data_IF_305059955490
#
_entry.id   IF_305059955490
#
_cell.length_a   1.000
_cell.length_b   1.000
_cell.length_c   1.000
_cell.angle_alpha   90.00
_cell.angle_beta   90.00
_cell.angle_gamma   90.00
#
_symmetry.space_group_name_H-M   'P 1'
#
loop_
_entity.id
_entity.type
_entity.pdbx_description
1 polymer ?
#
# COMPACT_ATOMS: atom_id res chain seq x y z
N UNK A 1 -53.99 -31.31 -13.44
CA UNK A 1 -53.15 -31.12 -14.11
C UNK A 1 -51.87 -30.70 -13.49
N UNK A 2 -51.07 -30.99 -12.98
CA UNK A 2 -50.14 -30.47 -12.45
C UNK A 2 -48.72 -30.11 -13.79
N UNK A 3 -48.52 -29.11 -14.39
CA UNK A 3 -47.96 -28.51 -15.13
C UNK A 3 -46.82 -28.60 -14.78
N UNK A 4 -45.72 -29.04 -15.48
CA UNK A 4 -44.15 -29.36 -15.48
C UNK A 4 -44.01 -27.69 -15.79
N UNK A 5 -43.04 -27.46 -14.57
CA UNK A 5 -42.54 -26.29 -14.86
C UNK A 5 -41.63 -26.08 -15.84
N UNK A 6 -41.12 -24.96 -16.81
CA UNK A 6 -39.73 -25.12 -17.46
C UNK A 6 -38.70 -25.09 -16.74
N UNK A 7 -37.71 -25.64 -17.35
CA UNK A 7 -36.23 -26.46 -16.75
C UNK A 7 -35.85 -24.91 -16.49
N UNK A 8 -35.46 -24.67 -15.46
CA UNK A 8 -34.39 -23.69 -14.59
C UNK A 8 -35.16 -23.24 -13.45
N UNK A 9 -36.57 -23.67 -13.53
CA UNK A 9 -37.30 -22.59 -12.44
C UNK A 9 -36.88 -23.29 -11.04
N UNK A 10 -36.19 -24.32 -10.38
CA UNK A 10 -35.38 -24.99 -8.94
C UNK A 10 -36.48 -26.17 -9.09
N UNK A 11 -36.41 -26.93 -7.79
CA UNK A 11 -37.07 -27.71 -7.42
C UNK A 11 -37.54 -27.28 -5.80
N UNK A 12 -38.78 -27.09 -5.66
CA UNK A 12 -39.58 -26.77 -4.14
C UNK A 12 -40.73 -27.98 -3.78
N UNK A 13 -40.16 -27.90 -2.50
CA UNK A 13 -40.67 -29.42 -1.77
C UNK A 13 -40.29 -29.23 0.17
N UNK A 14 -41.51 -29.47 0.37
CA UNK A 14 -42.10 -29.25 1.74
C UNK A 14 -41.13 -30.74 2.59
N UNK A 15 -40.17 -30.57 3.44
CA UNK A 15 -39.38 -31.68 4.26
C UNK A 15 -40.23 -32.25 5.19
N UNK A 16 -39.85 -33.22 5.62
CA UNK A 16 -39.96 -33.74 7.35
C UNK A 16 -40.17 -33.11 8.34
N UNK A 17 -39.11 -32.25 8.16
CA UNK A 17 -39.40 -31.13 9.29
C UNK A 17 -40.01 -29.68 9.32
N UNK A 18 -41.16 -30.05 8.38
CA UNK A 18 -42.35 -29.05 7.95
C UNK A 18 -41.67 -27.60 7.37
N UNK A 19 -40.57 -27.49 7.33
CA UNK A 19 -40.00 -26.57 6.58
C UNK A 19 -39.86 -26.95 4.96
N UNK A 20 -40.14 -25.43 4.32
CA UNK A 20 -40.04 -25.98 2.79
C UNK A 20 -38.56 -25.55 1.91
N UNK A 21 -37.99 -26.37 1.28
CA UNK A 21 -36.77 -26.47 0.51
C UNK A 21 -37.12 -26.33 -1.05
N UNK A 22 -35.90 -24.98 -1.47
CA UNK A 22 -36.09 -24.96 -2.44
C UNK A 22 -34.25 -25.34 -3.25
N UNK A 23 -34.72 -25.89 -4.44
CA UNK A 23 -33.27 -26.29 -5.05
C UNK A 23 -33.07 -25.95 -6.03
N UNK A 24 -31.87 -25.33 -6.51
CA UNK A 24 -31.27 -25.32 -7.65
C UNK A 24 -30.10 -25.80 -8.23
N UNK A 25 -30.23 -26.20 -9.32
CA UNK A 25 -28.73 -27.25 -10.07
C UNK A 25 -27.67 -25.54 -10.19
N UNK A 26 -26.46 -25.96 -9.42
CA UNK A 26 -25.54 -24.80 -9.28
C UNK A 26 -24.33 -25.24 -10.53
N UNK A 27 -23.97 -26.53 -11.19
CA UNK A 27 -23.07 -27.46 -12.12
C UNK A 27 -23.48 -28.92 -11.50
N UNK A 28 -21.86 -29.68 -12.14
CA UNK A 28 -22.28 -31.10 -11.98
C UNK A 28 -21.36 -32.02 -11.55
N UNK A 29 -21.03 -32.81 -11.07
CA UNK A 29 -19.75 -33.88 -10.73
C UNK A 29 -19.51 -34.38 -11.65
N UNK A 30 -18.11 -35.15 -11.99
CA UNK A 30 -17.53 -36.10 -12.82
C UNK A 30 -18.12 -36.59 -12.83
N UNK A 31 -18.85 -37.24 -12.41
CA UNK A 31 -20.14 -38.43 -12.54
C UNK A 31 -21.34 -38.22 -13.00
N UNK A 32 -21.21 -36.96 -13.72
CA UNK A 32 -22.56 -35.96 -14.19
C UNK A 32 -23.72 -35.81 -13.32
N UNK A 33 -23.54 -36.30 -11.95
CA UNK A 33 -24.97 -35.95 -11.09
C UNK A 33 -24.76 -34.23 -10.32
N UNK A 34 -25.58 -34.09 -10.50
CA UNK A 34 -25.63 -32.23 -10.09
C UNK A 34 -25.76 -32.10 -8.68
N UNK A 35 -25.13 -30.76 -8.53
CA UNK A 35 -24.79 -30.02 -7.65
C UNK A 35 -26.12 -28.86 -6.99
N UNK A 36 -26.46 -29.13 -6.02
CA UNK A 36 -27.38 -28.40 -5.46
C UNK A 36 -26.95 -27.15 -4.54
N UNK A 37 -28.28 -26.10 -4.80
CA UNK A 37 -27.41 -25.36 -3.87
C UNK A 37 -29.23 -25.25 -2.91
N UNK A 38 -29.42 -25.44 -2.08
CA UNK A 38 -30.35 -25.39 -1.30
C UNK A 38 -31.14 -24.03 -0.37
N UNK A 39 -32.31 -23.50 -0.63
CA UNK A 39 -32.59 -22.55 0.13
C UNK A 39 -34.28 -22.81 1.14
N UNK A 40 -34.18 -22.73 2.56
CA UNK A 40 -35.17 -23.08 3.29
C UNK A 40 -35.53 -21.57 3.79
N UNK A 41 -37.08 -22.14 4.26
CA UNK A 41 -38.49 -21.26 5.07
C UNK A 41 -39.23 -21.84 5.33
N UNK A 42 -39.84 -21.48 6.15
CA UNK A 42 -40.78 -21.52 7.04
C UNK A 42 -42.33 -21.80 6.14
N UNK A 43 -42.59 -21.08 5.37
CA UNK A 43 -43.50 -21.36 4.01
C UNK A 43 -42.79 -21.33 2.72
N UNK A 44 -44.00 -21.43 2.22
CA UNK A 44 -43.85 -21.61 0.69
C UNK A 44 -43.37 -19.57 0.05
N UNK A 45 -44.38 -19.56 0.29
CA UNK A 45 -44.55 -17.85 0.37
C UNK A 45 -43.26 -16.65 0.46
N UNK A 46 -42.50 -17.32 1.46
CA UNK A 46 -41.07 -16.75 1.97
C UNK A 46 -39.97 -17.53 1.20
N UNK A 47 -40.39 -18.59 0.92
CA UNK A 47 -39.42 -19.66 -0.12
C UNK A 47 -39.13 -19.45 -1.28
N UNK A 48 -40.06 -18.89 -1.98
CA UNK A 48 -40.22 -18.22 -3.58
C UNK A 48 -39.76 -16.75 -3.59
N UNK A 49 -39.41 -15.73 -3.34
CA UNK A 49 -38.10 -14.71 -2.84
C UNK A 49 -36.82 -15.24 -2.65
N UNK A 50 -36.60 -16.19 -1.84
CA UNK A 50 -35.45 -16.48 -1.81
C UNK A 50 -34.80 -17.59 -2.59
N UNK A 51 -35.54 -18.02 -3.54
CA UNK A 51 -35.60 -19.22 -4.40
C UNK A 51 -35.06 -17.89 -5.61
N UNK A 52 -35.85 -17.20 -6.18
CA UNK A 52 -35.01 -16.12 -6.99
C UNK A 52 -34.31 -15.61 -7.15
N UNK A 53 -34.25 -15.29 -6.10
CA UNK A 53 -32.70 -14.65 -5.57
C UNK A 53 -31.53 -15.56 -5.90
N UNK A 54 -31.88 -16.88 -5.32
CA UNK A 54 -30.39 -17.81 -5.96
C UNK A 54 -30.42 -18.43 -7.35
N UNK A 55 -31.28 -18.36 -8.15
CA UNK A 55 -31.46 -18.59 -8.90
C UNK A 55 -31.21 -17.59 -9.66
N UNK A 56 -31.01 -16.05 -9.51
CA UNK A 56 -30.46 -15.48 -10.19
C UNK A 56 -28.96 -15.19 -9.90
N UNK A 57 -28.30 -14.93 -8.38
CA UNK A 57 -27.35 -15.21 -8.21
C UNK A 57 -26.53 -16.28 -8.49
N UNK A 58 -26.83 -17.53 -9.20
CA UNK A 58 -26.09 -18.68 -9.67
C UNK A 58 -26.92 -18.68 -11.20
N UNK A 59 -27.01 -17.97 -11.72
CA UNK A 59 -27.77 -18.14 -12.91
C UNK A 59 -26.77 -18.27 -14.07
N UNK A 60 -26.39 -19.27 -14.95
CA UNK A 60 -25.52 -19.47 -15.57
C UNK A 60 -23.91 -20.38 -14.93
N UNK A 61 -23.87 -20.72 -13.44
CA UNK A 61 -23.00 -21.28 -13.13
C UNK A 61 -22.92 -23.08 -13.72
N UNK A 62 -22.21 -23.25 -13.37
CA UNK A 62 -21.91 -24.88 -13.73
C UNK A 62 -20.30 -25.15 -13.31
N UNK A 63 -20.54 -25.15 -11.46
CA UNK A 63 -19.36 -25.59 -10.98
C UNK A 63 -19.01 -27.22 -10.83
N UNK A 64 -17.65 -27.28 -11.36
CA UNK A 64 -16.99 -28.65 -11.19
C UNK A 64 -17.02 -29.22 -9.69
N UNK A 65 -16.64 -30.52 -9.40
CA UNK A 65 -15.93 -30.63 -8.43
C UNK A 65 -14.88 -30.01 -7.38
N UNK A 66 -14.05 -29.33 -8.24
CA UNK A 66 -12.55 -28.70 -7.80
C UNK A 66 -13.57 -27.40 -7.15
N UNK A 67 -15.10 -26.94 -7.34
CA UNK A 67 -15.53 -25.31 -7.05
C UNK A 67 -15.85 -25.69 -4.91
N UNK A 68 -15.35 -26.88 -4.77
CA UNK A 68 -15.77 -27.41 -3.63
C UNK A 68 -14.80 -27.17 -2.74
N UNK A 69 -13.68 -26.49 -3.14
CA UNK A 69 -12.50 -26.12 -1.84
C UNK A 69 -12.56 -24.86 -1.23
N UNK A 70 -11.98 -25.03 -0.01
CA UNK A 70 -12.19 -23.69 1.12
C UNK A 70 -11.63 -22.39 0.57
N UNK A 71 -12.05 -21.25 1.04
CA UNK A 71 -11.03 -20.05 0.65
C UNK A 71 -9.71 -20.70 1.16
N UNK A 72 -9.43 -20.85 1.95
CA UNK A 72 -7.61 -21.72 2.50
C UNK A 72 -6.96 -21.78 1.48
N UNK A 73 -7.86 -22.97 1.05
CA UNK A 73 -6.86 -24.07 0.21
C UNK A 73 -6.99 -23.16 -1.09
N UNK A 74 -7.94 -22.20 -1.81
CA UNK A 74 -7.63 -21.50 -2.86
C UNK A 74 -6.82 -20.02 -2.65
N UNK A 75 -6.65 -19.58 -1.60
CA UNK A 75 -5.34 -18.49 -1.01
C UNK A 75 -4.11 -18.70 -1.19
N UNK A 76 -3.86 -20.73 -0.96
CA UNK A 76 -2.41 -21.16 -0.81
C UNK A 76 -2.20 -21.21 -2.39
N UNK A 77 -3.63 -22.19 -3.12
CA UNK A 77 -2.94 -22.07 -4.76
C UNK A 77 -2.36 -20.86 -5.22
N UNK A 78 -3.54 -19.67 -5.37
CA UNK A 78 -3.01 -18.54 -5.83
C UNK A 78 -1.94 -17.73 -5.40
N UNK A 79 -1.45 -17.75 -4.31
CA UNK A 79 -0.30 -17.57 -3.89
C UNK A 79 0.48 -18.27 -4.45
N UNK A 80 0.59 -19.65 -4.96
CA UNK A 80 1.70 -19.92 -5.18
C UNK A 80 1.67 -19.99 -6.98
N UNK A 81 0.64 -19.97 -7.40
CA UNK A 81 0.13 -19.56 -8.50
C UNK A 81 0.34 -18.72 -9.57
N UNK A 82 -0.14 -17.07 -8.74
CA UNK A 82 -0.63 -16.28 -9.27
C UNK A 82 0.13 -14.81 -8.62
N UNK A 83 0.37 -14.93 -7.40
CA UNK A 83 1.09 -13.64 -6.47
C UNK A 83 3.08 -13.74 -6.44
N UNK A 84 3.04 -15.17 -6.27
CA UNK A 84 4.56 -15.38 -6.32
C UNK A 84 5.53 -15.14 -7.80
N UNK A 85 4.77 -15.85 -8.41
CA UNK A 85 5.85 -15.50 -9.74
C UNK A 85 5.54 -13.65 -10.31
N UNK A 86 4.47 -13.36 -9.92
CA UNK A 86 4.12 -11.69 -10.42
C UNK A 86 4.61 -10.67 -10.00
N UNK A 87 4.59 -10.94 -8.30
CA UNK A 87 4.39 -10.01 -7.77
C UNK A 87 6.04 -9.98 -7.23
N UNK A 88 6.90 -8.51 -6.44
CA UNK A 88 7.83 -8.74 -5.70
C UNK A 88 7.47 -8.73 -4.51
N UNK A 89 8.46 -9.70 -3.97
CA UNK A 89 8.53 -10.29 -2.23
C UNK A 89 8.57 -9.97 -1.17
N UNK A 90 8.43 -8.32 -1.46
CA UNK A 90 7.89 -7.33 -0.31
C UNK A 90 6.53 -7.51 -0.22
N UNK A 91 5.94 -7.41 -1.36
CA UNK A 91 4.68 -7.58 -1.76
C UNK A 91 3.55 -8.85 -1.05
N UNK A 92 4.21 -9.82 -1.74
CA UNK A 92 4.13 -11.33 -1.58
C UNK A 92 3.52 -11.75 0.51
N UNK A 93 4.70 -11.05 0.83
CA UNK A 93 5.33 -11.21 2.51
C UNK A 93 4.50 -10.19 2.69
N UNK A 94 3.57 -9.15 2.06
CA UNK A 94 2.54 -8.44 3.01
C UNK A 94 1.53 -8.91 2.55
N UNK A 95 0.80 -9.78 1.97
CA UNK A 95 -0.20 -10.61 1.22
C UNK A 95 -0.13 -11.99 2.00
N UNK A 96 0.94 -12.73 2.36
CA UNK A 96 0.90 -13.90 3.65
C UNK A 96 0.86 -13.15 4.83
N UNK A 97 1.02 -11.85 5.05
CA UNK A 97 0.71 -11.67 6.22
C UNK A 97 -0.72 -11.26 6.44
N UNK A 98 -1.58 -10.59 6.10
CA UNK A 98 -2.60 -10.20 5.94
C UNK A 98 -3.45 -11.55 5.93
N UNK A 99 -3.59 -12.64 5.12
CA UNK A 99 -4.15 -13.76 5.05
C UNK A 99 -4.00 -14.46 6.33
N UNK A 100 -2.67 -14.89 6.87
CA UNK A 100 -2.73 -15.44 8.05
C UNK A 100 -3.07 -14.53 9.18
N UNK A 101 -3.08 -13.42 9.49
CA UNK A 101 -3.78 -12.91 10.79
C UNK A 101 -4.88 -11.98 10.43
N UNK A 102 -5.62 -12.37 9.39
CA UNK A 102 -7.17 -11.59 8.96
C UNK A 102 -7.88 -12.67 8.16
N UNK A 103 -7.49 -12.61 7.13
CA UNK A 103 -8.52 -13.67 6.18
C UNK A 103 -8.72 -14.54 6.44
N UNK A 104 -7.56 -15.70 6.65
CA UNK A 104 -7.74 -16.89 6.93
C UNK A 104 -8.92 -17.58 8.14
N UNK A 105 -8.02 -16.87 9.40
CA UNK A 105 -8.82 -16.80 10.64
C UNK A 105 -10.91 -16.76 10.60
N UNK A 106 -10.94 -15.69 9.62
CA UNK A 106 -12.22 -15.15 9.75
C UNK A 106 -13.25 -16.13 8.83
N UNK A 107 -12.67 -16.28 7.60
CA UNK A 107 -13.51 -16.71 6.25
C UNK A 107 -12.82 -18.06 5.69
N UNK A 108 -11.74 -18.52 6.03
CA UNK A 108 -10.56 -19.48 5.08
C UNK A 108 -11.36 -20.99 5.30
N UNK A 109 -11.99 -20.96 6.50
CA UNK A 109 -12.68 -22.80 6.41
C UNK A 109 -14.11 -22.76 5.56
N UNK A 110 -14.13 -21.48 4.88
CA UNK A 110 -15.61 -21.58 4.14
C UNK A 110 -15.24 -21.82 2.67
N UNK A 111 -15.89 -22.75 2.65
CA UNK A 111 -15.81 -23.63 1.28
C UNK A 111 -16.30 -21.94 0.48
N UNK A 112 -15.81 -21.97 -0.88
CA UNK A 112 -15.53 -20.27 -1.96
C UNK A 112 -16.68 -20.26 -2.46
N UNK A 113 -17.95 -21.13 -2.62
CA UNK A 113 -19.05 -20.69 -3.58
C UNK A 113 -19.94 -20.27 -2.61
N UNK A 114 -19.48 -20.62 -1.45
CA UNK A 114 -21.09 -20.38 0.13
C UNK A 114 -19.99 -18.96 0.40
N UNK A 115 -19.38 -18.46 0.19
CA UNK A 115 -18.87 -17.03 0.98
C UNK A 115 -20.06 -15.79 0.00
N UNK A 116 -20.83 -15.97 1.03
CA UNK A 116 -22.04 -14.44 0.67
C UNK A 116 -21.61 -12.82 0.89
N UNK A 117 -22.11 -12.07 0.04
CA UNK A 117 -21.12 -10.45 0.47
C UNK A 117 -21.85 -10.18 1.80
N UNK A 118 -22.40 -10.68 2.48
CA UNK A 118 -23.19 -10.34 4.11
C UNK A 118 -21.88 -11.19 5.00
N UNK A 119 -21.35 -12.43 4.53
CA UNK A 119 -20.05 -12.81 5.43
C UNK A 119 -18.85 -11.77 4.78
N UNK A 120 -18.72 -11.36 4.02
CA UNK A 120 -17.44 -10.32 4.01
C UNK A 120 -17.54 -9.11 4.51
N UNK A 121 -19.13 -8.31 4.65
CA UNK A 121 -19.53 -7.53 5.36
C UNK A 121 -19.27 -7.87 6.56
N UNK A 122 -19.58 -8.68 7.37
CA UNK A 122 -20.04 -8.88 8.32
C UNK A 122 -17.96 -9.09 8.96
N UNK A 123 -17.48 -9.75 8.00
CA UNK A 123 -15.56 -9.91 8.41
C UNK A 123 -15.16 -8.51 8.41
N UNK A 124 -15.41 -7.39 6.89
CA UNK A 124 -14.76 -6.26 7.32
C UNK A 124 -15.21 -5.14 8.80
N UNK A 125 -17.06 -5.02 9.21
CA UNK A 125 -17.15 -4.57 10.77
C UNK A 125 -16.40 -5.80 12.01
N UNK A 126 -16.22 -6.43 11.47
CA UNK A 126 -14.99 -7.23 12.60
C UNK A 126 -13.55 -6.80 12.90
N UNK A 127 -12.92 -6.03 11.54
CA UNK A 127 -12.02 -6.01 11.53
C UNK A 127 -11.63 -4.24 12.23
N UNK A 128 -12.78 -3.63 11.65
CA UNK A 128 -12.91 -2.19 12.09
C UNK A 128 -13.34 -2.22 14.03
N UNK A 129 -13.34 -3.28 14.38
CA UNK A 129 -13.94 -3.43 15.54
C UNK A 129 -12.88 -4.56 16.84
N UNK A 130 -11.96 -5.14 16.09
CA UNK A 130 -10.99 -5.85 16.29
C UNK A 130 -9.90 -5.28 17.34
N UNK A 131 -9.49 -5.14 18.47
CA UNK A 131 -8.76 -4.91 19.39
C UNK A 131 -7.15 -5.25 19.24
N UNK A 132 -6.61 -4.63 18.51
CA UNK A 132 -4.92 -5.28 18.27
C UNK A 132 -4.75 -5.45 19.04
N UNK A 133 -3.91 -6.64 19.74
CA UNK A 133 -2.83 -6.81 20.64
C UNK A 133 -2.05 -5.96 21.30
N UNK A 134 -2.33 -5.83 22.44
CA UNK A 134 -1.25 -5.14 23.78
C UNK A 134 -0.04 -4.63 23.79
N UNK A 135 0.44 -4.15 22.45
CA UNK A 135 2.00 -3.43 22.04
C UNK A 135 1.65 -2.25 21.18
N UNK A 136 0.36 -1.98 21.03
CA UNK A 136 0.07 0.08 20.90
C UNK A 136 -1.13 0.09 20.95
N UNK A 137 -1.35 1.01 21.53
CA UNK A 137 -2.74 2.38 21.78
C UNK A 137 -3.44 1.97 21.04
N UNK A 138 -3.61 1.31 20.15
CA UNK A 138 -4.65 1.19 19.49
C UNK A 138 -5.43 0.02 19.27
N UNK A 139 -6.59 0.13 19.67
CA UNK A 139 -7.48 -1.26 19.84
C UNK A 139 -8.92 -1.57 18.89
N UNK A 140 -7.94 -0.96 17.88
CA UNK A 140 -8.82 -1.15 16.28
C UNK A 140 -7.98 -0.90 15.03
N UNK A 141 -8.18 -1.82 13.99
CA UNK A 141 -7.07 -1.65 12.73
C UNK A 141 -7.68 -0.19 11.92
N UNK A 142 -6.72 0.35 11.54
CA UNK A 142 -6.65 1.69 10.60
C UNK A 142 -7.34 1.09 9.58
N UNK A 143 -8.38 2.56 9.06
CA UNK A 143 -9.16 2.50 7.76
C UNK A 143 -8.16 1.81 6.69
N UNK A 144 -7.33 2.62 6.03
CA UNK A 144 -6.19 1.72 5.46
C UNK A 144 -5.62 0.62 5.21
N UNK A 145 -5.84 -0.21 6.67
CA UNK A 145 -5.12 -1.71 6.80
C UNK A 145 -5.82 -2.24 6.62
N UNK A 146 -7.84 -1.82 6.49
CA UNK A 146 -9.07 -2.78 6.03
C UNK A 146 -9.41 -2.63 4.90
N UNK A 147 -8.90 -1.35 4.28
CA UNK A 147 -8.86 -0.92 2.91
C UNK A 147 -7.88 -2.00 2.17
N UNK A 148 -6.67 -2.10 2.54
CA UNK A 148 -5.48 -3.10 2.20
C UNK A 148 -6.43 -4.78 2.07
N UNK A 149 -6.48 -4.90 3.00
CA UNK A 149 -7.17 -6.37 2.99
C UNK A 149 -8.62 -6.34 2.53
N UNK A 150 -8.98 -5.45 2.43
CA UNK A 150 -10.57 -5.51 1.05
C UNK A 150 -9.91 -5.65 -0.29
N UNK A 151 -8.65 -5.14 -1.13
CA UNK A 151 -8.43 -4.97 -2.10
C UNK A 151 -7.80 -6.24 -2.51
N UNK A 152 -6.84 -6.72 -1.40
CA UNK A 152 -6.08 -8.47 -1.44
C UNK A 152 -7.44 -9.39 -1.29
N UNK A 153 -8.62 -9.06 -0.38
CA UNK A 153 -9.45 -10.70 -0.94
C UNK A 153 -10.43 -10.63 -2.18
N UNK A 154 -10.55 -9.11 -2.37
CA UNK A 154 -11.06 -9.00 -3.72
C UNK A 154 -9.90 -9.13 -4.45
N UNK A 155 -8.97 -9.06 -4.82
CA UNK A 155 -8.22 -9.94 -5.89
C UNK A 155 -8.24 -11.17 -6.06
N UNK A 156 -8.07 -12.08 -5.00
CA UNK A 156 -8.63 -13.16 -4.58
C UNK A 156 -9.34 -13.50 -5.53
N UNK A 157 -10.87 -13.20 -4.83
CA UNK A 157 -12.31 -13.47 -5.25
C UNK A 157 -12.55 -13.24 -6.83
N UNK A 158 -11.77 -12.39 -7.45
CA UNK A 158 -11.77 -11.90 -8.36
C UNK A 158 -10.85 -13.15 -9.58
N UNK A 159 -9.98 -13.39 -8.84
CA UNK A 159 -9.37 -14.36 -9.33
C UNK A 159 -10.54 -16.00 -9.30
N UNK A 160 -10.52 -15.87 -8.51
CA UNK A 160 -11.44 -17.57 -8.30
C UNK A 160 -12.65 -16.97 -9.33
N UNK A 161 -13.62 -15.78 -9.77
CA UNK A 161 -14.29 -15.60 -10.36
C UNK A 161 -13.78 -16.39 -11.73
N UNK A 162 -12.42 -15.84 -12.11
CA UNK A 162 -11.60 -15.86 -13.78
C UNK A 162 -11.05 -17.34 -13.62
N UNK A 163 -11.12 -18.02 -12.65
CA UNK A 163 -10.86 -20.07 -12.49
C UNK A 163 -12.14 -20.72 -12.41
N UNK A 164 -13.46 -19.81 -13.03
CA UNK A 164 -14.94 -20.30 -12.81
C UNK A 164 -15.23 -21.37 -11.37
N UNK A 165 -14.31 -20.75 -10.64
CA UNK A 165 -14.46 -21.56 -8.96
C UNK A 165 -15.73 -20.87 -8.19
N UNK A 166 -16.21 -19.78 -8.75
CA UNK A 166 -17.19 -18.90 -8.41
C UNK A 166 -17.82 -17.91 -9.51
N UNK A 167 -19.72 -17.76 -9.28
CA UNK A 167 -19.88 -17.11 -10.51
C UNK A 167 -19.48 -15.46 -10.31
N UNK A 168 -19.83 -15.17 -9.10
CA UNK A 168 -19.43 -13.40 -8.90
C UNK A 168 -18.99 -13.22 -7.44
N UNK A 169 -17.89 -12.30 -7.65
CA UNK A 169 -17.21 -12.01 -6.35
C UNK A 169 -18.05 -11.10 -5.39
N UNK A 170 -18.34 -11.95 -4.20
CA UNK A 170 -18.70 -11.12 -2.91
C UNK A 170 -18.62 -10.22 -2.54
N UNK A 171 -16.98 -9.67 -2.67
CA UNK A 171 -16.36 -8.47 -2.11
C UNK A 171 -17.16 -7.44 -2.79
N UNK A 172 -17.80 -7.45 -4.10
CA UNK A 172 -18.29 -5.72 -5.16
C UNK A 172 -19.11 -4.86 -4.38
N UNK A 173 -19.81 -5.78 -3.47
CA UNK A 173 -20.80 -4.83 -3.19
C UNK A 173 -20.45 -4.35 -1.48
N UNK A 174 -19.58 -5.08 -1.14
CA UNK A 174 -19.18 -4.43 0.17
C UNK A 174 -18.71 -3.25 0.66
N UNK A 175 -19.40 -2.74 1.38
CA UNK A 175 -19.27 -1.18 2.28
C UNK A 175 -18.02 -1.48 2.97
N UNK A 176 -16.42 -0.49 2.53
CA UNK A 176 -15.30 -0.20 3.19
C UNK A 176 -15.63 0.93 3.87
N UNK A 177 -14.73 1.01 4.71
CA UNK A 177 -14.36 2.47 5.86
C UNK A 177 -13.64 3.74 4.71
N UNK A 178 -14.20 4.69 4.57
CA UNK A 178 -13.99 5.70 3.66
C UNK A 178 -12.09 5.95 4.74
N UNK A 179 -11.18 6.40 3.37
CA UNK A 179 -9.76 6.57 4.07
C UNK A 179 -9.43 8.25 4.18
N UNK A 180 -9.68 8.26 5.78
CA UNK A 180 -9.36 9.86 5.83
C UNK A 180 -8.00 9.67 6.10
N UNK A 181 -6.90 10.62 5.19
CA UNK A 181 -5.95 10.64 5.39
C UNK A 181 -5.43 12.16 6.73
N UNK A 182 -4.57 11.37 7.50
CA UNK A 182 -4.60 12.38 8.79
C UNK A 182 -3.42 13.16 7.64
N UNK A 183 -3.38 14.53 7.80
CA UNK A 183 -2.23 15.60 7.54
C UNK A 183 -1.23 14.96 7.52
N UNK A 184 0.06 15.07 6.56
CA UNK A 184 1.04 14.82 6.72
C UNK A 184 2.09 15.75 7.32
N UNK A 185 2.68 15.32 8.75
CA UNK A 185 3.08 16.01 9.15
C UNK A 185 4.95 16.38 8.62
N UNK A 186 5.02 17.57 8.27
CA UNK A 186 5.90 18.29 8.06
C UNK A 186 6.88 18.63 8.89
N UNK A 187 8.07 19.16 9.34
CA UNK A 187 9.35 20.19 10.01
C UNK A 187 8.58 21.25 9.72
N UNK A 188 8.16 22.44 10.15
CA UNK A 188 8.31 23.73 9.73
C UNK A 188 10.00 24.21 10.20
N UNK A 189 10.19 25.72 9.58
CA UNK A 189 11.74 25.81 9.47
C UNK A 189 12.11 25.67 10.61
N UNK A 190 11.30 26.43 11.87
CA UNK A 190 12.14 25.89 12.98
C UNK A 190 12.72 24.81 13.73
N UNK A 191 11.54 24.09 13.45
CA UNK A 191 12.23 22.61 13.60
C UNK A 191 12.76 22.06 13.08
N UNK A 192 12.93 22.08 11.37
CA UNK A 192 13.73 21.71 10.75
C UNK A 192 15.60 22.51 11.05
N UNK A 193 15.24 23.62 11.92
CA UNK A 193 16.69 24.33 12.39
C UNK A 193 17.30 23.35 13.53
N UNK A 194 16.26 22.83 14.20
CA UNK A 194 16.19 22.27 15.65
C UNK A 194 17.02 21.22 15.28
N UNK A 195 16.74 20.35 14.49
CA UNK A 195 16.92 18.87 13.35
C UNK A 195 18.25 18.89 13.12
N UNK A 196 18.46 20.43 12.04
CA UNK A 196 19.81 19.84 11.90
C UNK A 196 21.01 20.10 12.70
N UNK A 197 20.72 20.66 14.22
CA UNK A 197 21.17 21.32 15.22
C UNK A 197 21.85 20.15 15.68
N UNK A 198 20.67 18.63 16.04
CA UNK A 198 21.00 17.76 16.17
C UNK A 198 21.44 16.93 16.10
N UNK A 199 21.32 16.68 14.49
CA UNK A 199 22.18 15.79 13.83
C UNK A 199 23.86 16.09 13.70
N UNK A 200 23.91 16.98 14.04
CA UNK A 200 25.49 17.66 14.30
C UNK A 200 25.94 17.01 15.26
N UNK A 201 25.45 16.44 16.08
CA UNK A 201 25.69 15.45 18.01
C UNK A 201 25.86 13.79 17.15
N UNK A 202 25.70 13.78 15.91
CA UNK A 202 25.43 12.33 15.26
C UNK A 202 26.20 12.26 13.94
N UNK A 203 28.03 11.74 14.56
CA UNK A 203 28.90 11.56 13.67
C UNK A 203 28.60 10.81 12.73
N UNK A 204 27.84 9.66 13.08
CA UNK A 204 27.95 8.35 12.33
C UNK A 204 26.83 9.10 11.15
N UNK A 205 25.36 9.70 11.86
CA UNK A 205 24.76 9.82 11.05
C UNK A 205 24.25 11.00 10.41
N UNK A 206 24.66 12.24 10.51
CA UNK A 206 25.24 13.35 10.26
C UNK A 206 24.38 13.39 8.68
N UNK A 207 25.99 12.85 8.05
CA UNK A 207 25.74 13.02 6.68
C UNK A 207 24.52 12.22 6.15
N UNK A 208 24.08 11.03 6.75
CA UNK A 208 22.95 10.25 6.33
C UNK A 208 21.74 11.21 6.35
N UNK A 209 21.44 11.80 7.34
CA UNK A 209 20.44 12.89 7.55
C UNK A 209 20.19 14.17 6.73
N UNK A 210 21.58 14.67 6.43
CA UNK A 210 21.87 15.77 5.67
C UNK A 210 21.84 15.03 4.49
N UNK A 211 22.15 14.46 4.00
CA UNK A 211 21.97 14.41 2.19
C UNK A 211 20.16 13.89 2.19
N UNK A 212 19.92 13.56 3.08
CA UNK A 212 18.09 12.83 3.09
C UNK A 212 17.61 14.21 3.30
N UNK A 213 17.38 15.22 4.00
CA UNK A 213 16.98 16.29 3.92
C UNK A 213 16.98 17.33 2.98
N UNK A 214 18.34 17.21 2.53
CA UNK A 214 18.69 17.70 1.00
C UNK A 214 18.34 17.49 -0.31
N UNK A 215 18.06 15.99 -0.17
CA UNK A 215 17.50 15.34 -1.62
C UNK A 215 16.30 14.94 -1.26
N UNK A 216 15.75 14.78 -0.46
CA UNK A 216 14.42 14.37 0.04
C UNK A 216 14.18 12.39 -1.27
N UNK A 217 15.19 11.57 -0.73
CA UNK A 217 15.58 10.39 -1.23
C UNK A 217 14.46 9.57 -0.72
N UNK A 218 13.67 8.50 -1.05
CA UNK A 218 13.32 7.49 -0.14
C UNK A 218 14.44 6.63 0.63
N UNK A 219 13.70 6.28 2.07
CA UNK A 219 14.53 5.42 2.84
C UNK A 219 15.26 4.18 2.15
N UNK A 220 14.78 3.57 1.46
CA UNK A 220 15.65 2.33 0.72
C UNK A 220 16.25 3.14 -0.55
N UNK A 221 15.84 3.76 -0.73
CA UNK A 221 17.21 4.75 -2.27
C UNK A 221 18.45 5.29 -1.33
N UNK A 222 18.02 5.75 -0.30
CA UNK A 222 19.36 6.37 0.36
C UNK A 222 20.22 5.45 1.19
N UNK A 223 19.91 4.34 1.72
CA UNK A 223 20.26 3.17 2.32
C UNK A 223 20.66 2.59 1.18
N UNK A 224 20.57 2.76 0.12
CA UNK A 224 21.17 1.77 -1.12
C UNK A 224 22.29 2.47 -2.17
N UNK A 225 22.95 3.62 -1.63
CA UNK A 225 23.77 4.56 -2.81
C UNK A 225 24.92 3.77 -2.27
N UNK A 226 26.01 3.82 -3.61
CA UNK A 226 27.06 3.09 -3.53
C UNK A 226 27.83 4.65 -3.91
N UNK A 227 29.43 4.88 -3.75
CA UNK A 227 29.99 5.42 -4.44
C UNK A 227 30.39 5.90 -6.21
N UNK A 228 30.32 4.33 -6.45
CA UNK A 228 30.36 4.41 -8.19
C UNK A 228 28.63 5.48 -8.72
N UNK A 229 28.20 5.20 -7.89
CA UNK A 229 26.88 6.25 -8.01
C UNK A 229 26.62 7.82 -8.02
N UNK A 230 28.07 8.17 -7.34
CA UNK A 230 27.92 9.73 -7.35
C UNK A 230 29.58 10.24 -7.98
N UNK A 231 29.54 10.89 -8.94
CA UNK A 231 29.88 11.20 -10.17
C UNK A 231 30.54 13.06 -9.11
N UNK A 232 31.47 13.10 -8.60
CA UNK A 232 32.00 14.13 -7.79
C UNK A 232 32.23 15.43 -8.74
N UNK A 233 32.99 15.18 -10.25
CA UNK A 233 33.43 16.40 -11.15
C UNK A 233 32.08 16.95 -11.48
N UNK A 234 31.26 16.04 -11.89
CA UNK A 234 29.51 16.94 -12.01
C UNK A 234 28.64 17.09 -11.23
N UNK A 235 28.73 16.58 -9.87
CA UNK A 235 27.77 16.42 -8.83
C UNK A 235 26.80 15.77 -8.94
N UNK A 236 26.64 15.03 -9.58
CA UNK A 236 25.73 14.07 -10.64
C UNK A 236 25.34 12.64 -9.33
N UNK A 237 24.21 12.46 -8.93
CA UNK A 237 23.62 11.12 -8.01
C UNK A 237 23.10 10.54 -9.00
N UNK A 238 23.21 8.97 -9.15
CA UNK A 238 22.16 8.01 -9.67
C UNK A 238 22.22 7.35 -9.10
N UNK A 239 20.82 7.46 -8.84
CA UNK A 239 19.31 6.45 -8.20
C UNK A 239 18.97 5.57 -8.63
N UNK A 240 19.70 3.94 -8.33
CA UNK A 240 19.49 2.90 -9.53
C UNK A 240 19.13 1.18 -8.51
N UNK A 241 18.84 1.84 -7.07
CA UNK A 241 18.56 0.66 -7.01
C UNK A 241 18.07 0.94 -5.43
N UNK A 242 17.34 -0.03 -4.13
CA UNK A 242 16.76 0.19 -2.63
C UNK A 242 16.66 -1.02 -2.17
N UNK A 243 16.96 -0.45 -1.16
CA UNK A 243 17.19 -1.45 -0.06
C UNK A 243 15.60 -1.85 0.92
N UNK A 244 15.47 -2.62 1.33
CA UNK A 244 14.70 -3.15 1.90
C UNK A 244 14.81 -4.25 3.22
N UNK A 245 13.96 -4.31 4.12
CA UNK A 245 14.02 -5.61 5.10
C UNK A 245 13.46 -7.19 5.23
N UNK A 246 13.95 -8.07 4.35
CA UNK A 246 13.63 -9.00 4.76
C UNK A 246 13.06 -9.39 6.31
N UNK A 247 12.04 -10.74 5.83
CA UNK A 247 11.78 -11.61 7.57
C UNK A 247 13.37 -11.72 8.03
N UNK A 248 13.65 -11.93 9.48
CA UNK A 248 15.08 -12.56 9.49
C UNK A 248 15.70 -10.70 9.77
N UNK A 249 15.31 -9.73 9.66
CA UNK A 249 16.32 -8.56 9.70
C UNK A 249 17.31 -8.58 8.25
N UNK A 250 17.21 -9.82 7.93
CA UNK A 250 18.27 -9.52 6.53
C UNK A 250 17.89 -8.29 5.50
N UNK A 251 19.04 -7.85 4.90
CA UNK A 251 18.60 -6.42 4.03
C UNK A 251 18.83 -7.17 2.54
N UNK A 252 17.49 -6.74 1.49
CA UNK A 252 17.41 -7.21 0.47
C UNK A 252 17.68 -5.85 -0.49
N UNK A 253 18.98 -6.14 -1.25
CA UNK A 253 19.44 -5.34 -2.57
C UNK A 253 18.52 -5.40 -3.94
N UNK A 254 17.56 -4.30 -4.14
CA UNK A 254 16.93 -4.62 -5.19
C UNK A 254 17.00 -3.08 -6.45
N UNK A 255 16.45 -3.57 -7.41
CA UNK A 255 16.58 -2.68 -8.33
C UNK A 255 15.17 -1.40 -8.07
N UNK A 256 15.46 0.02 -8.45
CA UNK A 256 14.31 0.98 -7.91
C UNK A 256 12.59 0.24 -8.52
N UNK A 257 11.64 0.59 -7.58
CA UNK A 257 10.30 0.19 -7.69
C UNK A 257 10.24 0.36 -9.36
N UNK A 258 10.41 1.17 -9.93
CA UNK A 258 10.06 1.63 -11.38
C UNK A 258 10.98 2.11 -12.40
N UNK A 259 10.50 2.28 -13.43
CA UNK A 259 11.50 2.82 -14.50
C UNK A 259 12.35 4.32 -14.04
N UNK A 260 11.14 4.84 -13.89
CA UNK A 260 11.20 6.50 -13.34
C UNK A 260 12.07 6.44 -11.85
N UNK A 261 12.30 5.41 -11.26
CA UNK A 261 12.72 5.15 -9.96
C UNK A 261 14.30 5.41 -10.05
N UNK A 262 14.83 4.75 -11.39
CA UNK A 262 16.09 4.94 -11.81
C UNK A 262 16.26 6.68 -12.26
N UNK A 263 16.69 7.61 -11.58
CA UNK A 263 17.35 8.81 -12.15
C UNK A 263 18.37 9.37 -11.41
N UNK A 264 19.03 10.53 -12.07
CA UNK A 264 20.07 11.15 -11.94
C UNK A 264 19.48 12.36 -11.47
N UNK A 265 19.97 13.07 -9.92
CA UNK A 265 19.98 13.94 -9.53
C UNK A 265 20.70 14.74 -9.02
N UNK A 266 21.22 16.33 -9.40
CA UNK A 266 22.08 16.70 -9.24
C UNK A 266 22.57 17.04 -7.92
N UNK A 267 23.19 16.95 -7.01
CA UNK A 267 23.51 17.25 -5.62
C UNK A 267 23.73 18.98 -5.23
N UNK A 268 23.72 19.37 -3.96
CA UNK A 268 23.06 20.61 -3.65
C UNK A 268 24.91 20.79 -3.02
N UNK A 269 25.75 21.87 -3.33
CA UNK A 269 27.21 22.08 -3.01
C UNK A 269 27.50 21.61 -1.73
N UNK A 270 26.51 21.96 -0.76
CA UNK A 270 26.81 21.41 0.58
C UNK A 270 27.29 20.04 0.82
N UNK A 271 25.62 19.26 0.56
CA UNK A 271 26.05 17.92 0.24
C UNK A 271 27.11 17.22 -0.36
N UNK A 272 27.26 17.59 -1.92
CA UNK A 272 28.26 17.22 -2.39
C UNK A 272 29.51 17.16 -1.46
N UNK A 273 29.93 18.33 -0.78
CA UNK A 273 31.20 18.34 -0.23
C UNK A 273 31.12 17.56 0.94
N UNK A 274 30.08 17.33 1.41
CA UNK A 274 30.14 16.15 2.95
C UNK A 274 30.27 15.04 2.25
N UNK A 275 29.79 14.30 1.13
CA UNK A 275 30.02 13.04 0.73
C UNK A 275 31.54 12.99 0.43
N UNK A 276 32.26 13.58 -0.48
CA UNK A 276 33.66 13.68 -0.79
C UNK A 276 34.67 13.59 -0.05
N UNK A 277 33.96 14.40 1.19
CA UNK A 277 34.94 14.01 2.68
C UNK A 277 34.79 13.14 3.06
N UNK A 278 33.54 12.40 3.50
CA UNK A 278 33.17 11.65 3.88
C UNK A 278 33.98 9.77 3.10
N UNK A 279 33.97 10.17 1.68
CA UNK A 279 35.05 9.48 0.95
C UNK A 279 36.03 9.16 0.63
N UNK A 280 36.74 10.04 1.39
CA UNK A 280 38.45 9.85 2.02
C UNK A 280 38.69 8.96 2.79
N UNK A 281 37.65 8.61 3.63
CA UNK A 281 37.68 8.10 4.93
C UNK A 281 37.30 6.76 4.61
N UNK A 282 36.57 6.16 3.73
CA UNK A 282 34.88 5.25 3.49
C UNK A 282 36.55 3.87 3.25
N UNK A 283 36.44 2.86 3.87
CA UNK A 283 36.25 1.86 3.13
C UNK A 283 35.52 0.87 2.68
N UNK A 284 34.30 1.28 2.22
CA UNK A 284 33.45 0.15 1.98
C UNK A 284 32.58 0.99 0.58
N UNK A 285 32.41 -0.16 -0.17
CA UNK A 285 31.67 0.86 -1.38
C UNK A 285 30.26 1.33 -1.26
N UNK A 286 29.59 0.87 0.10
CA UNK A 286 28.64 1.97 0.36
C UNK A 286 28.34 3.45 0.94
N UNK A 287 28.12 4.15 0.55
CA UNK A 287 27.78 5.87 1.23
C UNK A 287 27.58 5.47 2.65
N UNK A 288 26.68 4.72 2.53
CA UNK A 288 26.31 4.81 4.19
C UNK A 288 26.28 3.33 4.09
N UNK A 289 27.21 2.54 4.90
CA UNK A 289 27.48 1.49 5.33
C UNK A 289 26.68 1.04 6.29
N UNK A 290 26.15 -0.44 6.90
CA UNK A 290 26.18 -1.19 8.16
C UNK A 290 27.56 -0.22 9.18
N UNK A 291 26.75 -0.16 10.40
CA UNK A 291 27.75 -0.35 11.75
C UNK A 291 29.05 -1.35 11.29
N UNK A 292 27.76 -1.99 11.78
CA UNK A 292 28.33 -3.59 12.55
C UNK A 292 28.91 -4.55 11.10
N UNK A 293 28.91 -4.56 9.99
CA UNK A 293 29.09 -4.89 8.79
C UNK A 293 29.06 -4.09 7.22
N UNK A 294 30.04 -2.87 7.37
CA UNK A 294 30.61 -2.14 6.30
C UNK A 294 30.40 -3.11 5.21
N UNK A 295 30.50 -3.76 5.29
CA UNK A 295 30.57 -5.08 3.09
C UNK A 295 28.95 -4.74 3.32
N UNK A 296 27.81 -4.26 4.01
CA UNK A 296 26.43 -4.48 3.85
C UNK A 296 25.81 -2.62 3.81
N UNK A 297 25.04 -2.62 2.94
CA UNK A 297 24.09 -1.18 3.65
C UNK A 297 23.72 -1.13 4.34
N UNK A 298 23.57 0.21 5.28
CA UNK A 298 22.96 0.21 6.57
C UNK A 298 21.41 -0.06 6.03
N UNK A 299 20.69 -0.60 7.26
CA UNK A 299 19.87 -1.29 7.61
C UNK A 299 18.41 -0.34 7.49
N UNK A 300 17.27 -0.14 6.64
CA UNK A 300 16.41 0.55 6.85
C UNK A 300 15.58 0.85 8.03
N UNK A 301 15.22 -0.05 8.81
CA UNK A 301 15.04 -0.23 10.26
C UNK A 301 16.34 0.63 11.45
N UNK A 302 17.53 0.48 11.12
CA UNK A 302 18.64 0.90 11.86
C UNK A 302 18.44 2.44 12.02
N UNK A 303 18.33 2.94 10.75
CA UNK A 303 18.04 4.55 9.89
C UNK A 303 16.38 4.98 10.80
N UNK A 304 15.33 4.10 10.85
CA UNK A 304 14.19 4.69 11.08
C UNK A 304 14.26 4.73 12.75
N UNK A 305 14.78 3.70 13.39
CA UNK A 305 15.25 4.12 15.06
C UNK A 305 16.14 4.91 15.23
N UNK A 306 17.24 5.41 14.42
CA UNK A 306 18.19 6.20 15.01
C UNK A 306 17.08 7.76 14.65
N UNK A 307 16.62 7.93 13.44
CA UNK A 307 15.65 8.99 13.31
C UNK A 307 14.73 9.30 14.64
N UNK A 308 14.50 8.15 15.46
CA UNK A 308 13.03 8.48 16.49
C UNK A 308 13.76 8.92 18.40
N UNK A 309 15.41 8.35 18.38
CA UNK A 309 16.13 8.95 19.10
C UNK A 309 16.51 10.46 18.58
N UNK A 310 16.72 10.48 17.61
CA UNK A 310 17.34 12.02 17.37
C UNK A 310 15.93 12.70 17.53
N UNK A 311 14.69 13.24 17.04
CA UNK A 311 13.45 13.38 17.65
C UNK A 311 13.02 13.35 18.47
N UNK A 312 13.07 12.34 19.53
CA UNK A 312 12.93 12.63 20.93
C UNK A 312 13.85 13.41 21.72
N UNK A 313 14.79 13.21 21.25
CA UNK A 313 16.13 14.29 21.98
C UNK A 313 16.07 15.62 21.90
N UNK A 314 16.07 16.02 20.64
CA UNK A 314 16.01 17.20 20.60
C UNK A 314 14.19 17.93 20.39
N UNK A 315 13.20 17.43 21.41
CA UNK A 315 12.03 17.69 21.52
C UNK A 315 11.18 17.80 20.29
N UNK A 316 11.47 17.00 19.26
CA UNK A 316 10.65 17.15 17.99
C UNK A 316 9.76 16.53 17.98
N UNK A 317 8.23 16.79 16.81
CA UNK A 317 7.43 16.00 16.62
C UNK A 317 7.64 14.30 16.50
N UNK A 318 7.16 13.38 16.69
CA UNK A 318 7.32 12.12 16.47
C UNK A 318 6.34 11.97 14.76
N UNK A 319 7.71 12.18 13.70
CA UNK A 319 7.34 12.08 12.28
C UNK A 319 8.12 10.44 11.75
N UNK A 320 7.37 10.32 10.97
CA UNK A 320 7.89 9.24 9.97
C UNK A 320 8.90 9.65 8.85
N UNK A 321 9.93 8.39 8.97
CA UNK A 321 11.46 8.74 8.07
C UNK A 321 10.63 9.55 6.43
N UNK A 322 9.60 8.65 6.05
CA UNK A 322 8.90 9.37 5.00
C UNK A 322 8.22 11.01 4.77
N UNK A 323 8.12 11.16 6.34
CA UNK A 323 7.43 12.49 6.48
C UNK A 323 8.94 13.58 6.30
N UNK A 324 10.63 13.33 6.32
CA UNK A 324 11.46 13.82 5.81
C UNK A 324 11.25 14.14 4.62
N UNK A 325 10.84 13.65 3.68
CA UNK A 325 11.06 13.72 2.46
C UNK A 325 9.89 14.77 2.32
N UNK A 326 8.53 14.33 3.04
CA UNK A 326 7.55 15.42 2.61
C UNK A 326 8.15 17.15 3.56
N UNK A 327 8.56 17.04 3.98
CA UNK A 327 9.66 17.85 4.72
C UNK A 327 10.73 19.04 3.57
N UNK A 328 11.42 18.25 3.03
CA UNK A 328 12.24 18.49 1.73
C UNK A 328 11.32 19.20 0.76
N UNK A 329 10.37 18.18 0.23
CA UNK A 329 9.52 18.88 -0.89
C UNK A 329 9.06 20.00 -0.91
N UNK A 330 8.41 19.92 0.50
CA UNK A 330 7.75 21.25 0.63
C UNK A 330 8.03 22.59 0.80
N UNK A 331 9.40 22.70 1.46
CA UNK A 331 10.02 23.86 1.53
C UNK A 331 10.81 24.42 0.42
N UNK A 332 11.41 22.87 -0.94
CA UNK A 332 11.42 23.09 -2.03
C UNK A 332 10.31 23.85 -2.62
N UNK A 333 9.48 23.49 -2.85
CA UNK A 333 7.80 23.84 -3.38
C UNK A 333 7.72 25.65 -3.05
N UNK A 334 8.18 25.90 -1.50
CA UNK A 334 8.10 27.19 -1.15
C UNK A 334 8.77 28.23 -1.34
N UNK A 335 10.27 27.76 -1.58
CA UNK A 335 11.31 28.35 -1.95
C UNK A 335 11.30 28.40 -3.61
N UNK A 336 10.30 27.88 -4.25
CA UNK A 336 9.96 28.78 -5.73
C UNK A 336 10.15 27.07 -7.10
N UNK A 337 10.95 25.80 -6.56
CA UNK A 337 11.24 25.24 -7.06
C UNK A 337 10.02 24.43 -7.90
N UNK A 338 9.93 24.37 -9.12
CA UNK A 338 8.66 24.01 -9.79
C UNK A 338 8.34 22.60 -9.76
N UNK A 339 6.73 22.27 -9.68
CA UNK A 339 6.30 21.10 -9.49
C UNK A 339 7.09 19.87 -10.44
N UNK A 340 7.31 20.50 -11.34
CA UNK A 340 7.89 19.03 -12.83
C UNK A 340 9.27 18.65 -12.39
N UNK A 341 9.97 19.64 -12.07
CA UNK A 341 11.62 19.68 -11.02
C UNK A 341 11.83 18.48 -10.10
N UNK A 342 10.45 19.02 -9.48
CA UNK A 342 10.99 18.23 -7.46
C UNK A 342 9.88 17.11 -8.21
N UNK A 343 8.94 17.41 -8.90
CA UNK A 343 8.66 15.20 -9.70
C UNK A 343 9.84 15.03 -10.04
N UNK A 344 10.36 15.18 -10.67
CA UNK A 344 11.92 14.26 -11.48
C UNK A 344 12.83 14.04 -10.17
N UNK A 345 13.09 15.36 -9.87
CA UNK A 345 14.19 15.08 -8.52
C UNK A 345 13.75 13.72 -7.68
N UNK A 346 12.01 14.22 -6.89
CA UNK A 346 11.38 13.09 -5.95
C UNK A 346 11.44 11.75 -6.94
N UNK A 347 11.05 11.22 -7.99
CA UNK A 347 10.73 10.21 -8.98
C UNK A 347 9.17 9.61 -8.84
N UNK A 348 8.75 11.05 -8.68
CA UNK A 348 6.90 10.21 -8.81
C UNK A 348 6.83 10.11 -10.15
N UNK A 349 5.91 8.90 -10.30
CA UNK A 349 5.45 8.46 -11.55
C UNK A 349 4.44 9.41 -12.50
N UNK A 350 4.06 10.32 -11.62
CA UNK A 350 2.92 11.58 -11.99
C UNK A 350 2.83 12.93 -10.54
N UNK A 351 3.43 13.88 -11.89
CA UNK A 351 3.32 15.17 -11.34
C UNK A 351 2.09 15.75 -10.51
N UNK A 352 0.67 15.15 -11.08
CA UNK A 352 -0.18 15.30 -10.02
C UNK A 352 -0.07 14.72 -8.50
N UNK A 353 0.55 13.95 -8.56
CA UNK A 353 0.79 13.58 -7.37
C UNK A 353 1.78 14.12 -5.94
N UNK A 354 2.54 15.08 -6.78
CA UNK A 354 3.21 16.13 -6.23
C UNK A 354 2.44 17.35 -5.79
N UNK A 355 1.31 17.62 -6.92
CA UNK A 355 0.23 18.96 -6.75
C UNK A 355 -0.92 18.63 -5.34
N UNK A 356 -1.42 17.06 -6.05
CA UNK A 356 -1.90 16.88 -4.86
C UNK A 356 -2.20 16.86 -3.38
N UNK A 357 -0.54 16.41 -3.19
CA UNK A 357 0.30 16.41 -1.93
C UNK A 357 0.90 17.26 -0.89
N UNK A 358 0.66 18.72 -1.95
CA UNK A 358 0.93 19.76 -1.41
C UNK A 358 0.52 20.82 -1.68
N UNK A 359 -0.81 20.79 -1.76
CA UNK A 359 -2.00 21.46 -2.26
C UNK A 359 -1.74 22.58 -1.00
N UNK A 360 -1.87 22.74 -0.06
CA UNK A 360 -1.79 23.22 1.29
C UNK A 360 -0.72 24.08 1.02
N UNK A 361 0.30 24.41 0.14
CA UNK A 361 1.19 24.95 0.27
C UNK A 361 1.08 26.27 -1.08
N UNK A 362 -0.42 26.33 -1.55
CA UNK A 362 -0.61 26.93 -2.78
C UNK A 362 -1.01 28.28 -2.34
N UNK A 363 -1.20 28.74 -1.04
CA UNK A 363 -1.48 30.64 -0.60
C UNK A 363 -0.22 31.20 -0.14
N UNK A 364 0.35 30.53 -0.06
CA UNK A 364 2.44 31.35 -0.07
C UNK A 364 3.11 31.08 -1.10
N UNK A 365 2.69 29.85 -2.10
CA UNK A 365 2.67 30.24 -3.77
C UNK A 365 1.83 31.27 -4.28
N UNK A 366 0.82 31.49 -3.91
CA UNK A 366 0.15 32.33 -4.94
C UNK A 366 0.42 34.10 -4.59
N UNK A 367 0.37 33.99 -3.17
CA UNK A 367 1.46 35.44 -2.65
C UNK A 367 2.81 35.54 -3.59
N UNK A 368 3.90 35.02 -3.51
CA UNK A 368 5.13 34.98 -4.30
C UNK A 368 5.07 34.93 -5.54
N UNK A 369 3.72 34.04 -6.51
CA UNK A 369 3.48 34.45 -7.55
C UNK A 369 2.95 35.82 -7.65
N UNK A 370 2.10 36.51 -7.25
CA UNK A 370 1.63 37.62 -7.46
C UNK A 370 2.89 38.85 -7.22
N UNK A 371 3.44 38.63 -6.07
CA UNK A 371 4.53 39.71 -6.16
C UNK A 371 5.82 38.97 -7.73
N UNK A 372 5.78 38.61 -7.99
CA UNK A 372 6.89 38.27 -8.94
C UNK A 372 6.10 39.02 -10.27
N UNK A 373 4.83 38.70 -10.70
CA UNK A 373 4.11 39.04 -11.54
C UNK A 373 4.00 40.66 -11.53
N UNK A 374 3.52 41.37 -10.27
CA UNK A 374 3.64 42.51 -9.83
C UNK A 374 5.34 43.28 -10.56
N UNK A 375 6.37 42.63 -9.83
CA UNK A 375 7.65 42.75 -9.89
C UNK A 375 7.60 42.88 -11.74
N UNK A 376 7.69 42.40 -12.33
CA UNK A 376 7.89 41.94 -13.78
C UNK A 376 7.12 43.11 -14.95
N UNK A 377 5.74 43.62 -14.21
CA UNK A 377 5.08 44.42 -14.70
C UNK A 377 5.73 46.30 -14.42
N UNK A 378 5.71 46.12 -13.18
CA UNK A 378 6.60 47.34 -12.82
C UNK A 378 7.72 47.27 -13.33
N UNK A 379 8.84 46.48 -13.58
CA UNK A 379 9.75 46.48 -14.57
C UNK A 379 9.38 47.25 -15.87
N UNK A 380 8.70 46.66 -16.37
CA UNK A 380 8.12 46.94 -18.33
C UNK A 380 7.45 48.28 -18.18
N UNK A 381 6.93 48.63 -16.78
CA UNK A 381 5.95 50.18 -16.97
C UNK A 381 6.43 50.50 -16.51
N UNK A 382 7.54 50.94 -15.56
CA UNK A 382 8.27 51.92 -14.81
C UNK A 382 7.88 52.20 -13.58
N UNK A 383 7.32 51.27 -13.46
CA UNK A 383 6.56 51.73 -11.84
C UNK A 383 5.56 53.03 -12.11
N UNK A 384 4.82 53.03 -13.30
CA UNK A 384 3.30 54.03 -13.34
C UNK A 384 2.11 53.55 -13.02
N UNK A 385 1.66 52.58 -12.17
CA UNK A 385 0.68 51.74 -12.16
C UNK A 385 0.12 52.43 -10.81
#
# INVERSE_FOLDING_TARGET
MSGKRPDGDGLVRKRTDGRWEGRIVIGHKDDNSPIYKSVFAKTQKELMPKLRQAIEDYQGADFSEESNITLNEWMKKWLAEYAEPALRQNTVTGYKRNIKNHIAPALGNKQLRFITSRDVQKFYNSLSRKEVNKVGNHKTLADSTVRAIHMLLHVILDSAVKANLIFKNPSEDAKIPKNNYAPKRILNEEQLEIFMKAILDEPMWHDFFYTEITTGLRLGEICGLKWSDLDESTGKLKIQRSVSQAEGGEVNIGETKTEKGTRTILLPKGTLKILTERKKNSVSEWIFPSLLAPEKPTAPSSAYHRLKVILKGAGLPDIRFHDLRHTFATHALTSGVDAKTLSGILGHTNASFTLDTYTHVTTDMQKNASAVVGDFIDEIFGGEV
#
